data_IF_408332396266
#
_entry.id   IF_408332396266
#
_cell.length_a   1.000
_cell.length_b   1.000
_cell.length_c   1.000
_cell.angle_alpha   90.00
_cell.angle_beta   90.00
_cell.angle_gamma   90.00
#
_symmetry.space_group_name_H-M   'P 1'
#
loop_
_entity.id
_entity.type
_entity.pdbx_description
1 polymer ?
#
# COMPACT_ATOMS: atom_id res chain seq x y z
N UNK A 1 -18.68 -12.98 0.33
CA UNK A 1 -18.54 -11.47 0.15
C UNK A 1 -20.24 -10.92 0.14
N UNK A 2 -20.15 -9.87 0.76
CA UNK A 2 -21.94 -9.32 1.34
C UNK A 2 -21.67 -8.01 0.27
N UNK A 3 -23.36 -7.86 -0.35
CA UNK A 3 -23.30 -6.53 -0.90
C UNK A 3 -23.31 -4.88 -0.54
N UNK A 4 -22.38 -4.35 -0.97
CA UNK A 4 -22.07 -3.41 -0.52
C UNK A 4 -22.82 -1.94 -0.38
N UNK A 5 -22.87 -1.39 0.52
CA UNK A 5 -23.13 0.28 0.11
C UNK A 5 -22.92 1.04 -0.37
N UNK A 6 -23.31 1.93 -0.96
CA UNK A 6 -22.77 3.08 -1.26
C UNK A 6 -21.88 3.85 -0.90
N UNK A 7 -20.92 4.22 -1.61
CA UNK A 7 -19.88 5.04 -0.55
C UNK A 7 -19.75 6.28 -1.18
N UNK A 8 -19.40 7.38 0.01
CA UNK A 8 -19.44 8.65 -0.78
C UNK A 8 -18.47 9.29 -0.40
N UNK A 9 -17.57 9.50 -1.14
CA UNK A 9 -16.22 11.09 -1.15
C UNK A 9 -16.73 12.19 -0.01
N UNK A 10 -16.77 11.51 0.91
CA UNK A 10 -17.43 12.89 1.92
C UNK A 10 -16.19 13.08 2.58
N UNK A 11 -15.45 14.37 2.78
CA UNK A 11 -14.50 14.67 3.80
C UNK A 11 -15.92 14.94 5.53
N UNK A 12 -14.57 14.46 6.38
CA UNK A 12 -15.63 14.87 7.69
C UNK A 12 -15.16 16.44 7.90
N UNK A 13 -16.00 17.74 7.47
CA UNK A 13 -15.77 19.34 7.68
C UNK A 13 -15.64 19.28 9.06
N UNK A 14 -15.32 19.89 9.73
CA UNK A 14 -15.42 20.32 11.57
C UNK A 14 -16.48 21.38 11.08
N UNK A 15 -17.60 20.87 12.13
CA UNK A 15 -18.75 22.59 11.80
C UNK A 15 -17.42 23.65 12.60
N UNK A 16 -18.13 25.21 12.00
CA UNK A 16 -17.50 26.24 12.14
C UNK A 16 -18.47 26.10 13.76
N UNK A 17 -17.21 27.19 14.63
CA UNK A 17 -18.08 27.58 15.71
C UNK A 17 -17.76 26.75 16.91
N UNK A 18 -18.03 26.98 18.16
CA UNK A 18 -17.77 26.26 19.72
C UNK A 18 -18.26 24.97 19.80
N UNK A 19 -17.63 24.06 20.02
CA UNK A 19 -18.57 22.82 20.37
C UNK A 19 -18.36 22.42 21.66
N UNK A 20 -19.80 22.64 21.80
CA UNK A 20 -20.05 22.16 23.36
C UNK A 20 -21.18 21.27 23.38
N UNK A 21 -21.38 19.88 23.96
CA UNK A 21 -22.85 19.08 23.89
C UNK A 21 -24.05 19.61 24.37
N UNK A 22 -23.51 20.89 25.14
CA UNK A 22 -25.37 21.14 25.82
C UNK A 22 -25.36 20.17 26.54
N UNK A 23 -26.88 19.83 26.52
CA UNK A 23 -28.06 18.94 27.22
C UNK A 23 -27.53 17.82 26.64
N UNK A 24 -26.78 17.31 25.70
CA UNK A 24 -27.19 16.15 24.24
C UNK A 24 -26.55 14.75 26.14
N UNK A 25 -27.22 14.21 26.21
CA UNK A 25 -27.27 13.32 26.59
C UNK A 25 -26.96 11.89 26.02
N UNK A 26 -26.71 12.26 24.64
CA UNK A 26 -26.42 10.41 23.85
C UNK A 26 -25.67 11.40 22.47
N UNK A 27 -24.39 10.72 22.15
CA UNK A 27 -23.26 10.88 21.06
C UNK A 27 -23.09 9.66 20.26
N UNK A 28 -23.79 10.02 19.11
CA UNK A 28 -23.81 8.84 18.29
C UNK A 28 -22.31 9.08 17.96
N UNK A 29 -21.90 7.68 17.15
CA UNK A 29 -20.12 7.12 16.30
C UNK A 29 -20.43 8.29 15.05
N UNK A 30 -19.85 8.69 14.79
CA UNK A 30 -20.00 8.84 12.79
C UNK A 30 -19.70 7.42 12.37
N UNK A 31 -20.00 7.63 10.78
CA UNK A 31 -19.83 6.48 10.13
C UNK A 31 -17.94 6.89 9.67
N UNK A 32 -17.72 5.69 9.98
CA UNK A 32 -15.99 5.29 9.58
C UNK A 32 -16.19 6.46 8.14
N UNK A 33 -14.59 6.91 7.64
CA UNK A 33 -14.48 7.14 6.07
C UNK A 33 -14.48 6.24 5.02
N UNK A 34 -14.52 5.86 3.90
CA UNK A 34 -14.16 4.98 3.21
C UNK A 34 -15.52 3.96 2.54
N UNK A 35 -15.01 3.43 1.63
CA UNK A 35 -16.25 1.93 1.17
C UNK A 35 -15.79 1.04 2.60
N UNK A 36 -17.08 0.66 2.87
CA UNK A 36 -16.98 -0.50 3.97
C UNK A 36 -17.18 -1.74 3.30
N UNK A 37 -16.70 -3.14 3.39
CA UNK A 37 -16.42 -4.17 2.80
C UNK A 37 -16.36 -5.43 3.93
N UNK A 38 -17.62 -6.04 3.59
CA UNK A 38 -18.18 -7.18 5.10
C UNK A 38 -17.96 -8.35 4.31
N UNK A 39 -17.75 -9.31 4.54
CA UNK A 39 -17.14 -10.97 4.49
C UNK A 39 -17.66 -11.95 5.59
N UNK A 40 -17.95 -12.98 5.26
CA UNK A 40 -17.09 -14.00 6.18
C UNK A 40 -16.32 -15.19 6.08
N UNK A 41 -15.56 -15.51 6.91
CA UNK A 41 -14.75 -16.63 6.39
C UNK A 41 -15.06 -17.68 7.60
N UNK A 42 -14.64 -18.89 7.18
CA UNK A 42 -14.65 -20.32 7.65
C UNK A 42 -13.61 -20.85 7.35
N UNK A 43 -12.21 -20.69 8.83
CA UNK A 43 -11.27 -21.35 8.55
C UNK A 43 -11.13 -22.80 8.64
N UNK A 44 -12.24 -23.36 9.37
CA UNK A 44 -12.50 -25.09 9.26
C UNK A 44 -12.94 -25.72 8.01
N UNK A 45 -13.57 -24.89 7.22
CA UNK A 45 -14.08 -25.27 6.28
C UNK A 45 -12.48 -25.43 5.09
N UNK A 46 -11.63 -24.41 5.18
CA UNK A 46 -10.74 -24.59 4.70
C UNK A 46 -9.60 -25.75 5.22
N UNK A 47 -9.37 -25.82 6.30
CA UNK A 47 -8.66 -27.02 7.07
C UNK A 47 -9.30 -28.91 6.55
N UNK A 48 -10.53 -28.80 6.07
CA UNK A 48 -11.45 -30.31 5.65
C UNK A 48 -11.05 -30.05 4.60
N UNK A 49 -11.02 -29.41 3.54
CA UNK A 49 -10.67 -29.24 2.02
C UNK A 49 -8.80 -29.77 1.69
N UNK A 50 -8.30 -29.10 2.51
CA UNK A 50 -6.96 -29.72 2.11
C UNK A 50 -6.40 -30.97 3.17
N UNK A 51 -7.47 -31.67 3.77
CA UNK A 51 -7.36 -32.91 3.86
C UNK A 51 -7.82 -33.91 3.01
N UNK A 52 -8.68 -33.56 1.81
CA UNK A 52 -9.17 -34.74 1.03
C UNK A 52 -8.42 -34.83 -0.14
N UNK A 53 -7.22 -33.88 -0.42
CA UNK A 53 -6.75 -34.44 -1.51
C UNK A 53 -5.16 -34.36 -1.39
N UNK A 54 -4.67 -34.80 -0.27
CA UNK A 54 -3.31 -35.32 0.37
C UNK A 54 -3.15 -36.44 1.23
N UNK A 55 -3.24 -37.66 0.89
CA UNK A 55 -3.03 -39.18 1.28
C UNK A 55 -1.39 -39.29 1.66
N UNK A 56 -1.02 -38.31 1.64
CA UNK A 56 0.62 -38.12 1.94
C UNK A 56 1.17 -37.27 3.27
N UNK A 57 2.17 -37.83 4.29
CA UNK A 57 2.44 -37.27 5.49
C UNK A 57 3.11 -35.67 4.92
N UNK A 58 2.58 -34.83 3.97
CA UNK A 58 2.86 -33.17 4.42
C UNK A 58 1.92 -32.72 4.91
N UNK A 59 3.19 -31.52 5.54
CA UNK A 59 2.66 -30.44 6.68
C UNK A 59 1.32 -29.97 5.98
N UNK A 60 0.04 -29.94 7.09
CA UNK A 60 -1.52 -29.52 6.79
C UNK A 60 -1.27 -27.92 6.03
N UNK A 61 -1.31 -27.79 5.50
CA UNK A 61 -1.29 -26.17 5.25
C UNK A 61 -2.34 -25.59 6.07
N UNK A 62 -1.44 -24.51 6.59
CA UNK A 62 -2.41 -23.87 7.66
C UNK A 62 -3.18 -22.62 7.23
N UNK A 63 -4.57 -22.73 7.40
CA UNK A 63 -5.41 -21.73 7.16
C UNK A 63 -4.84 -19.80 7.13
N UNK A 64 -4.62 -19.44 6.17
CA UNK A 64 -4.30 -18.40 6.13
C UNK A 64 -5.02 -17.21 7.03
N UNK A 65 -4.21 -16.38 8.13
CA UNK A 65 -4.47 -15.36 8.97
C UNK A 65 -5.18 -13.91 7.93
N UNK A 66 -4.93 -14.04 6.86
CA UNK A 66 -5.35 -12.92 6.24
C UNK A 66 -6.27 -13.40 5.04
N UNK A 67 -7.16 -12.31 4.53
CA UNK A 67 -8.09 -12.38 3.07
C UNK A 67 -7.20 -11.42 2.12
N UNK A 68 -7.13 -11.53 1.61
CA UNK A 68 -6.40 -10.90 0.22
C UNK A 68 -7.61 -10.02 -0.66
N UNK A 69 -7.72 -8.81 -0.66
CA UNK A 69 -9.19 -8.17 -1.57
C UNK A 69 -7.99 -6.94 -2.30
N UNK A 70 -9.18 -7.25 -3.02
CA UNK A 70 -8.63 -6.67 -4.86
C UNK A 70 -10.04 -6.00 -5.14
N UNK A 71 -9.37 -4.79 -5.28
CA UNK A 71 -10.30 -3.78 -6.40
C UNK A 71 -10.19 -3.35 -7.25
N UNK A 72 -11.01 -3.46 -8.44
CA UNK A 72 -11.31 -3.73 -10.09
C UNK A 72 -11.79 -2.54 -10.18
N UNK A 73 -11.34 -2.32 -11.39
CA UNK A 73 -11.74 -1.39 -12.38
C UNK A 73 -11.82 -1.91 -13.95
N UNK A 74 -13.02 -2.54 -14.51
CA UNK A 74 -12.72 -2.67 -15.63
C UNK A 74 -11.97 -4.20 -16.16
N UNK A 75 -12.09 -4.60 -14.74
CA UNK A 75 -11.50 -6.12 -14.87
C UNK A 75 -9.69 -5.51 -14.47
N UNK A 76 -8.74 -4.61 -14.53
CA UNK A 76 -8.22 -4.64 -13.81
C UNK A 76 -7.79 -3.88 -12.86
N UNK A 77 -7.14 -5.08 -11.61
CA UNK A 77 -6.87 -4.54 -9.95
C UNK A 77 -6.49 -2.92 -9.97
N UNK A 78 -6.88 -2.31 -9.25
CA UNK A 78 -6.21 -0.78 -8.83
C UNK A 78 -5.79 -1.19 -7.70
N UNK A 79 -6.00 -1.86 -6.65
CA UNK A 79 -5.81 -1.68 -5.30
C UNK A 79 -5.65 -2.70 -4.91
N UNK A 80 -4.97 -3.72 -3.84
CA UNK A 80 -4.62 -4.58 -3.38
C UNK A 80 -4.31 -4.45 -1.83
N UNK A 81 -4.99 -4.88 -0.93
CA UNK A 81 -4.73 -4.71 0.61
C UNK A 81 -5.51 -6.26 1.53
N UNK A 82 -4.56 -6.49 2.49
CA UNK A 82 -5.33 -7.50 3.40
C UNK A 82 -6.57 -7.22 4.42
N UNK A 83 -7.02 -8.18 4.71
CA UNK A 83 -8.40 -8.13 5.71
C UNK A 83 -8.23 -9.50 7.25
N UNK A 84 -8.88 -8.80 8.07
CA UNK A 84 -9.03 -10.11 8.69
C UNK A 84 -8.86 -10.96 7.91
N UNK A 85 -9.21 -12.50 9.04
CA UNK A 85 -9.66 -13.70 8.31
C UNK A 85 -10.08 -14.91 9.84
N UNK A 86 -10.91 -13.56 10.16
CA UNK A 86 -11.32 -14.26 12.13
C UNK A 86 -12.45 -15.64 11.36
N UNK A 87 -13.09 -16.27 11.93
CA UNK A 87 -14.06 -17.05 12.04
C UNK A 87 -15.23 -16.30 12.15
N UNK A 88 -16.30 -16.11 11.17
CA UNK A 88 -17.47 -15.50 11.00
C UNK A 88 -17.35 -14.20 10.45
N UNK A 89 -17.66 -13.29 10.55
CA UNK A 89 -18.36 -11.84 10.07
C UNK A 89 -17.05 -11.20 10.45
N UNK A 90 -16.57 -10.62 9.02
CA UNK A 90 -15.00 -9.49 9.26
C UNK A 90 -15.88 -8.55 8.17
N UNK A 91 -15.00 -7.22 8.52
CA UNK A 91 -15.49 -5.75 8.14
C UNK A 91 -14.30 -4.89 8.17
N UNK A 92 -13.98 -4.47 7.09
CA UNK A 92 -12.71 -3.73 6.89
C UNK A 92 -12.91 -2.58 5.56
N UNK A 93 -12.04 -1.58 5.41
CA UNK A 93 -12.65 -0.42 4.82
C UNK A 93 -11.49 -0.01 3.88
N UNK A 94 -11.89 0.08 2.18
CA UNK A 94 -11.49 0.66 1.60
C UNK A 94 -11.43 2.35 1.37
N UNK A 95 -10.15 3.18 1.43
CA UNK A 95 -10.30 4.24 1.37
C UNK A 95 -10.31 5.23 -0.05
N UNK A 96 -10.94 4.38 -0.93
CA UNK A 96 -11.10 4.75 -2.22
C UNK A 96 -10.59 5.43 -3.08
N UNK A 97 -9.11 4.42 -2.65
CA UNK A 97 -8.02 4.82 -3.64
C UNK A 97 -7.51 4.20 -4.54
N UNK A 98 -6.58 4.59 -5.35
CA UNK A 98 -5.89 3.38 -6.49
C UNK A 98 -4.44 3.12 -5.34
N UNK A 99 -3.80 1.74 -6.08
CA UNK A 99 -2.37 1.57 -5.81
C UNK A 99 -1.32 3.10 -6.32
N UNK A 100 -0.67 3.43 -5.14
CA UNK A 100 0.09 4.40 -5.52
C UNK A 100 1.39 4.18 -6.15
N UNK A 101 2.49 4.70 -5.97
CA UNK A 101 3.33 4.39 -6.27
C UNK A 101 4.98 5.02 -4.86
N UNK A 102 5.71 4.64 -4.39
CA UNK A 102 6.38 4.82 -3.79
C UNK A 102 7.72 5.71 -4.10
N UNK A 103 7.55 6.47 -3.30
CA UNK A 103 8.47 7.53 -3.47
C UNK A 103 10.28 7.36 -3.38
N UNK A 104 11.47 8.34 -3.77
CA UNK A 104 12.36 7.96 -3.12
C UNK A 104 12.70 8.11 -2.05
N UNK A 105 13.70 6.98 -1.79
CA UNK A 105 13.84 7.20 -0.12
C UNK A 105 15.70 6.38 -0.28
N UNK A 106 16.19 6.94 0.99
CA UNK A 106 17.45 6.90 1.28
C UNK A 106 17.77 5.28 1.62
N UNK A 107 16.74 4.70 2.37
CA UNK A 107 16.66 3.24 2.79
C UNK A 107 15.61 2.31 2.05
N UNK A 108 16.08 1.17 1.53
CA UNK A 108 15.59 0.26 0.44
C UNK A 108 13.97 0.26 1.52
N UNK A 109 12.57 -0.10 0.89
CA UNK A 109 11.34 -0.50 1.60
C UNK A 109 11.35 -1.94 2.38
N UNK A 110 10.81 -2.07 3.27
CA UNK A 110 10.58 -3.58 3.91
C UNK A 110 10.11 -4.23 2.89
N UNK A 111 10.31 -5.63 2.95
CA UNK A 111 10.10 -6.58 2.36
C UNK A 111 8.34 -6.96 2.03
N UNK A 112 8.01 -6.22 3.41
CA UNK A 112 6.41 -6.96 3.14
C UNK A 112 5.67 -5.47 3.54
N UNK A 113 6.28 -4.12 3.32
CA UNK A 113 5.58 -2.80 3.40
C UNK A 113 3.88 -3.13 2.35
N UNK A 114 3.32 -2.76 3.40
CA UNK A 114 1.81 -2.77 2.24
C UNK A 114 2.17 -1.71 0.82
N UNK A 115 1.13 -2.03 0.19
CA UNK A 115 0.59 -1.25 -1.06
C UNK A 115 0.84 0.67 -0.63
N UNK A 116 1.72 1.78 -1.47
CA UNK A 116 1.13 3.08 -0.98
C UNK A 116 0.30 3.40 -1.66
N UNK A 117 -0.65 4.45 -1.16
CA UNK A 117 -1.89 5.06 -1.60
C UNK A 117 -1.34 5.74 -2.59
N UNK A 118 -2.70 5.71 -3.46
CA UNK A 118 -2.61 6.91 -4.84
C UNK A 118 -3.65 7.59 -4.92
N UNK A 119 -3.56 8.28 -6.02
CA UNK A 119 -5.08 9.49 -6.21
C UNK A 119 -6.16 8.31 -5.93
N UNK A 120 -7.11 9.25 -5.63
CA UNK A 120 -8.64 8.55 -5.60
C UNK A 120 -9.52 8.17 -6.34
N UNK A 121 -10.14 7.29 -6.44
CA UNK A 121 -10.63 6.92 -7.62
C UNK A 121 -11.74 7.83 -7.78
N UNK A 122 -12.28 8.03 -9.61
CA UNK A 122 -13.82 8.54 -9.68
C UNK A 122 -14.71 7.96 -9.54
N UNK A 123 -15.67 9.08 -9.19
CA UNK A 123 -17.44 8.25 -8.71
C UNK A 123 -17.52 7.40 -10.07
N UNK A 124 -17.81 5.69 -9.31
CA UNK A 124 -18.64 5.21 -10.51
C UNK A 124 -18.51 3.88 -9.79
N UNK A 125 -18.76 2.56 -10.92
CA UNK A 125 -18.94 1.05 -10.16
C UNK A 125 -17.87 0.28 -10.22
N UNK A 126 -17.04 -0.07 -9.06
CA UNK A 126 -15.83 -0.86 -9.32
C UNK A 126 -16.42 -2.35 -8.58
N UNK A 127 -15.54 -3.33 -8.63
CA UNK A 127 -15.57 -4.85 -8.44
C UNK A 127 -14.66 -4.68 -6.81
N UNK A 128 -15.35 -5.65 -6.34
CA UNK A 128 -14.41 -6.25 -4.96
C UNK A 128 -14.26 -7.03 -5.08
N UNK A 129 -13.49 -8.11 -5.17
CA UNK A 129 -12.76 -8.98 -4.69
C UNK A 129 -12.17 -10.17 -3.47
N UNK A 130 -12.54 -10.76 -3.02
CA UNK A 130 -12.69 -11.13 -1.52
C UNK A 130 -11.71 -12.56 -1.51
N UNK A 131 -9.84 -13.07 -1.33
CA UNK A 131 -9.86 -13.78 -1.68
C UNK A 131 -9.50 -14.70 -0.67
N UNK A 132 -9.25 -15.98 -0.28
CA UNK A 132 -9.09 -16.72 1.26
C UNK A 132 -8.84 -18.26 0.22
N UNK A 133 -7.34 -18.38 0.71
CA UNK A 133 -7.38 -19.47 -0.08
C UNK A 133 -6.74 -19.73 -1.52
N UNK A 134 -7.99 -20.84 -1.54
CA UNK A 134 -8.29 -20.63 -3.31
C UNK A 134 -9.61 -20.17 -3.23
N UNK A 135 -10.38 -19.99 -2.83
CA UNK A 135 -11.77 -19.52 -2.50
C UNK A 135 -11.79 -18.17 -2.72
N UNK A 136 -12.28 -17.50 -3.71
CA UNK A 136 -12.48 -15.90 -4.26
C UNK A 136 -13.85 -15.79 -4.19
N UNK A 137 -14.64 -14.99 -3.83
CA UNK A 137 -15.92 -14.18 -4.09
C UNK A 137 -16.05 -12.42 -4.70
N UNK A 138 -16.68 -12.33 -5.20
CA UNK A 138 -16.80 -11.15 -6.10
C UNK A 138 -17.64 -9.80 -5.78
N UNK A 139 -18.28 -8.43 -5.63
CA UNK A 139 -19.56 -7.79 -5.08
C UNK A 139 -19.39 -6.73 -6.07
N UNK A 140 -19.92 -6.09 -6.00
CA UNK A 140 -20.14 -4.53 -6.43
C UNK A 140 -19.95 -3.73 -6.07
N UNK A 141 -19.43 -2.55 -5.99
CA UNK A 141 -19.35 -1.30 -4.72
C UNK A 141 -19.18 -0.06 -5.61
N UNK A 142 -20.31 1.08 -5.35
CA UNK A 142 -20.57 1.66 -5.92
C UNK A 142 -19.90 3.08 -5.16
N UNK A 143 -19.16 4.04 -5.60
CA UNK A 143 -18.56 5.00 -4.86
C UNK A 143 -19.39 6.67 -5.60
N UNK A 144 -19.59 7.12 -5.03
CA UNK A 144 -20.57 8.84 -5.23
C UNK A 144 -19.94 9.70 -5.04
N UNK A 145 -19.93 11.39 -5.77
CA UNK A 145 -19.24 12.37 -4.96
C UNK A 145 -19.70 12.63 -3.75
N UNK A 146 -19.25 13.38 -2.74
CA UNK A 146 -19.96 14.22 -1.60
C UNK A 146 -21.34 15.01 -2.50
N UNK A 147 -22.60 13.96 -1.64
CA UNK A 147 -24.12 15.17 -1.97
C UNK A 147 -24.02 16.74 -1.62
N UNK A 148 -23.13 16.64 -0.79
CA UNK A 148 -23.18 18.14 -0.45
C UNK A 148 -22.73 19.43 -1.63
N UNK A 149 -22.42 19.08 -2.64
CA UNK A 149 -20.89 19.91 -3.46
C UNK A 149 -21.59 19.33 -5.01
N UNK A 150 -21.64 20.25 -5.75
CA UNK A 150 -21.57 20.36 -7.21
C UNK A 150 -19.64 19.90 -7.81
N UNK A 151 -20.04 18.74 -8.35
CA UNK A 151 -18.85 17.97 -8.65
C UNK A 151 -18.46 18.11 -9.88
N UNK A 152 -17.41 19.07 -10.46
CA UNK A 152 -16.98 18.62 -11.93
C UNK A 152 -16.63 17.47 -12.19
N UNK A 153 -16.83 16.28 -12.99
CA UNK A 153 -16.60 15.38 -12.93
C UNK A 153 -15.17 15.26 -14.31
N UNK A 154 -15.25 16.66 -14.81
CA UNK A 154 -13.95 16.63 -15.62
C UNK A 154 -12.69 16.90 -15.40
N UNK A 155 -13.22 18.15 -14.52
CA UNK A 155 -11.98 18.51 -13.54
C UNK A 155 -11.39 17.05 -12.80
N UNK A 156 -12.37 16.36 -11.96
CA UNK A 156 -11.74 15.12 -11.88
C UNK A 156 -11.02 14.35 -12.50
N UNK A 157 -11.56 14.08 -13.84
CA UNK A 157 -10.30 13.24 -14.85
C UNK A 157 -8.88 14.15 -15.32
N UNK A 158 -8.92 15.34 -14.78
CA UNK A 158 -8.06 16.57 -15.85
C UNK A 158 -6.69 16.11 -14.76
N UNK A 159 -7.67 16.17 -12.93
CA UNK A 159 -6.36 15.82 -12.07
C UNK A 159 -6.27 14.71 -11.86
N UNK A 160 -7.04 13.52 -12.20
CA UNK A 160 -6.72 12.20 -12.26
C UNK A 160 -5.37 12.00 -13.28
N UNK A 161 -5.32 12.64 -14.68
CA UNK A 161 -4.64 12.65 -15.71
C UNK A 161 -2.67 13.40 -15.38
N UNK A 162 -3.50 14.51 -14.21
CA UNK A 162 -2.23 15.06 -13.69
C UNK A 162 -1.18 14.49 -12.59
N UNK A 163 -2.21 13.25 -11.42
CA UNK A 163 -1.74 12.53 -10.45
C UNK A 163 -0.91 11.19 -11.52
N UNK A 164 -1.33 10.94 -12.72
CA UNK A 164 -0.55 9.47 -13.53
C UNK A 164 0.99 10.53 -13.94
N UNK A 165 0.84 11.24 -14.46
CA UNK A 165 2.05 12.05 -15.15
C UNK A 165 3.28 12.54 -13.70
N UNK A 166 2.76 12.79 -12.74
CA UNK A 166 3.58 12.61 -11.19
C UNK A 166 3.97 11.56 -11.33
N UNK A 167 3.34 10.55 -10.78
CA UNK A 167 3.54 9.33 -10.93
C UNK A 167 5.00 8.45 -11.55
N UNK A 168 4.63 8.68 -12.30
CA UNK A 168 5.81 8.94 -13.68
C UNK A 168 7.13 9.50 -13.09
N UNK A 169 6.75 10.01 -13.13
CA UNK A 169 8.23 11.34 -11.84
C UNK A 169 8.94 10.32 -10.99
N UNK A 170 8.20 10.48 -9.98
CA UNK A 170 8.19 10.05 -8.90
C UNK A 170 8.91 8.43 -9.09
N UNK A 171 8.34 7.32 -9.71
CA UNK A 171 8.79 6.10 -10.27
C UNK A 171 10.68 6.21 -11.01
N UNK A 172 10.58 7.32 -11.90
CA UNK A 172 11.65 7.56 -12.06
C UNK A 172 12.65 8.17 -11.11
N UNK A 173 12.56 8.91 -10.47
CA UNK A 173 13.18 9.40 -9.07
C UNK A 173 13.42 7.67 -9.02
N UNK A 174 12.51 7.28 -7.72
CA UNK A 174 13.23 6.29 -7.23
C UNK A 174 13.79 5.20 -7.86
N UNK A 175 13.43 4.88 -9.18
CA UNK A 175 14.51 4.26 -9.88
C UNK A 175 15.79 4.64 -9.34
N UNK A 176 16.21 5.87 -9.90
CA UNK A 176 17.49 6.35 -9.78
C UNK A 176 17.82 6.17 -8.50
N UNK A 177 17.47 6.66 -6.94
CA UNK A 177 17.58 6.39 -5.78
C UNK A 177 17.60 4.67 -5.46
N UNK A 178 16.92 3.79 -5.84
CA UNK A 178 17.43 2.33 -6.12
C UNK A 178 19.23 2.27 -6.52
N UNK A 179 19.12 2.49 -7.75
CA UNK A 179 20.36 1.90 -8.27
C UNK A 179 21.69 2.62 -7.04
N UNK A 180 21.38 3.96 -6.87
CA UNK A 180 22.27 4.07 -5.84
C UNK A 180 22.48 3.41 -4.69
N UNK A 181 21.38 2.87 -4.02
CA UNK A 181 21.14 2.47 -2.77
C UNK A 181 21.43 0.78 -3.34
N UNK A 182 21.89 0.07 -4.59
CA UNK A 182 21.99 -0.98 -4.50
C UNK A 182 23.68 -0.86 -5.29
N UNK A 183 24.43 0.17 -5.96
CA UNK A 183 25.76 0.69 -5.98
C UNK A 183 26.11 0.47 -4.52
N UNK A 184 25.73 1.89 -3.57
CA UNK A 184 26.53 1.59 -1.95
C UNK A 184 26.39 -0.34 -1.70
N UNK A 185 25.52 -0.42 -1.52
CA UNK A 185 25.63 -2.06 -1.66
C UNK A 185 26.56 -3.19 -1.84
N UNK A 186 27.01 -3.00 -3.61
CA UNK A 186 27.65 -3.50 -4.16
C UNK A 186 29.32 -3.49 -3.44
N UNK A 187 29.57 -1.62 -3.11
CA UNK A 187 30.63 -1.81 -2.70
C UNK A 187 30.74 -1.63 -1.00
N UNK A 188 30.30 -1.86 -0.52
CA UNK A 188 29.86 -2.50 0.99
C UNK A 188 30.45 -3.82 1.13
N UNK A 189 29.93 -4.41 0.21
CA UNK A 189 29.89 -6.36 0.59
C UNK A 189 31.60 -6.60 -0.55
N UNK A 190 31.73 -5.56 -1.48
CA UNK A 190 32.82 -5.33 -2.07
C UNK A 190 34.08 -5.73 -1.12
N UNK A 191 33.93 -4.36 -0.03
CA UNK A 191 34.79 -4.20 1.26
C UNK A 191 34.77 -4.72 2.48
N UNK A 192 33.50 -5.23 2.46
CA UNK A 192 33.59 -6.69 3.34
C UNK A 192 34.50 -8.01 3.14
N UNK A 193 34.36 -8.30 1.97
CA UNK A 193 35.17 -9.52 1.01
C UNK A 193 36.38 -9.59 1.00
N UNK A 194 36.76 -8.16 1.17
CA UNK A 194 38.24 -8.07 0.94
C UNK A 194 38.63 -8.02 2.97
N UNK A 195 38.12 -7.62 3.93
CA UNK A 195 38.08 -8.05 5.59
C UNK A 195 39.69 -7.21 5.54
N UNK A 196 40.55 -8.16 6.51
CA UNK A 196 41.42 -7.53 6.89
C UNK A 196 42.82 -7.70 6.18
N UNK A 197 42.73 -7.23 4.58
CA UNK A 197 43.55 -7.69 3.72
C UNK A 197 44.65 -6.35 3.64
N UNK A 198 46.17 -6.10 4.05
CA UNK A 198 46.34 -5.34 3.64
C UNK A 198 47.77 -5.28 2.64
N UNK A 199 47.65 -5.90 1.85
CA UNK A 199 48.41 -5.99 0.41
C UNK A 199 47.86 -4.87 -0.28
N UNK A 200 48.75 -3.83 -1.01
CA UNK A 200 48.48 -2.64 -2.34
C UNK A 200 47.44 -3.14 -2.80
N UNK A 201 47.22 -3.87 -3.27
CA UNK A 201 45.90 -3.91 -4.44
C UNK A 201 44.57 -3.88 -3.38
N UNK A 202 44.96 -4.07 -2.33
CA UNK A 202 43.15 -4.37 -0.95
C UNK A 202 43.35 -2.82 -0.67
N UNK A 203 44.31 -2.52 -0.42
CA UNK A 203 44.28 -0.92 -0.19
C UNK A 203 43.93 -0.07 -0.71
N UNK A 204 44.11 -0.04 -2.08
CA UNK A 204 43.29 0.73 -3.61
C UNK A 204 42.03 0.36 -3.72
N UNK A 205 41.61 -0.88 -3.25
CA UNK A 205 39.94 -0.88 -3.78
C UNK A 205 39.22 -0.58 -2.41
N UNK A 206 40.14 -0.46 -1.19
CA UNK A 206 39.03 0.15 -0.14
C UNK A 206 39.10 1.17 -0.39
N UNK A 207 40.33 2.38 -0.34
CA UNK A 207 39.63 3.56 -1.15
C UNK A 207 39.50 3.92 -2.34
N UNK A 208 39.21 3.52 -3.26
CA UNK A 208 38.32 3.82 -4.01
C UNK A 208 36.87 3.81 -3.90
N UNK A 209 36.40 2.58 -3.35
CA UNK A 209 35.46 2.37 -2.48
C UNK A 209 34.81 2.96 -1.56
N UNK A 210 35.62 3.53 -0.67
CA UNK A 210 35.17 4.76 -0.61
C UNK A 210 35.25 6.26 -1.04
N UNK A 211 35.63 6.65 -1.88
CA UNK A 211 35.43 7.38 -3.03
C UNK A 211 33.93 7.31 -3.77
N UNK A 212 33.76 6.19 -3.38
CA UNK A 212 32.56 6.36 -4.71
C UNK A 212 31.02 6.27 -3.41
N UNK A 213 31.71 5.38 -2.14
CA UNK A 213 30.37 5.72 -1.45
C UNK A 213 29.84 7.26 -0.80
N UNK A 214 31.68 7.67 -1.17
CA UNK A 214 31.36 9.54 -0.45
C UNK A 214 30.50 10.40 -1.53
N UNK A 215 30.76 9.78 -3.03
CA UNK A 215 30.39 10.39 -4.03
C UNK A 215 28.85 10.37 -4.29
N UNK A 216 28.69 9.11 -4.11
CA UNK A 216 26.76 8.64 -3.84
C UNK A 216 26.71 8.98 -2.53
N UNK A 217 26.65 9.27 -1.46
CA UNK A 217 26.25 9.98 -0.55
C UNK A 217 26.02 11.22 -0.78
N UNK A 218 27.24 11.68 -1.62
CA UNK A 218 26.83 13.52 -1.69
C UNK A 218 25.88 13.51 -2.74
N UNK A 219 25.70 12.82 -3.57
CA UNK A 219 24.58 12.41 -4.23
C UNK A 219 22.88 12.65 -3.92
N UNK A 220 23.04 12.06 -2.71
CA UNK A 220 21.73 11.75 -2.34
C UNK A 220 21.48 12.87 -0.98
N UNK A 221 23.07 13.48 -0.50
CA UNK A 221 22.38 15.16 0.29
C UNK A 221 21.92 16.05 -0.87
N UNK A 222 22.62 15.96 -2.03
CA UNK A 222 22.06 17.01 -2.60
C UNK A 222 20.49 16.76 -2.75
N UNK A 223 19.68 15.69 -2.78
CA UNK A 223 18.16 15.52 -3.63
C UNK A 223 17.53 15.54 -2.48
N UNK A 224 18.37 14.98 -0.96
CA UNK A 224 17.12 14.97 0.38
C UNK A 224 17.48 15.88 1.22
N UNK A 225 18.73 17.00 0.51
CA UNK A 225 19.13 17.66 2.00
C UNK A 225 20.05 16.90 2.51
N UNK A 226 21.16 17.52 3.58
CA UNK A 226 22.23 17.06 4.27
C UNK A 226 21.23 16.47 5.68
N UNK A 227 21.83 14.87 6.16
CA UNK A 227 21.05 14.73 6.92
C UNK A 227 21.94 15.01 8.49
N UNK A 228 20.59 15.69 9.46
CA UNK A 228 21.03 16.14 10.42
C UNK A 228 21.24 17.62 10.59
N UNK A 229 20.80 18.59 9.42
CA UNK A 229 20.79 19.99 9.85
C UNK A 229 19.13 20.29 9.50
N UNK A 230 18.31 19.87 10.33
CA UNK A 230 17.12 20.36 10.12
C UNK A 230 16.62 21.37 11.68
#
# INVERSE_FOLDING_TARGET
VFPTPTAYQASNIQAEGTRFKADAIYAGQNRGAGARITYAVNPDAYSLESTEENDTDEEKAEAPDEVKIEILENGEVIRTFDGPAKKGLNRTGWSMDRKGVRGPSRTAPRKNAPEPRGAAVLPGTYLVRVTYGDTSSETPITIESDPRYDVDLLALKERQAMYAEYEKMIVAAEKMMSRVREAKEIVSTVNASLGDRDDETSKELKKHGKTMTDSLSTFQDLYFGEQGKQ
#
